data_IF_988407365218
#
_entry.id   IF_988407365218
#
_cell.length_a   1.000
_cell.length_b   1.000
_cell.length_c   1.000
_cell.angle_alpha   90.00
_cell.angle_beta   90.00
_cell.angle_gamma   90.00
#
_symmetry.space_group_name_H-M   'P 1'
#
loop_
_entity.id
_entity.type
_entity.pdbx_description
1 polymer ?
#
# COMPACT_ATOMS: atom_id res chain seq x y z
N UNK A 1 23.70 -17.51 11.50
CA UNK A 1 22.53 -16.83 11.50
C UNK A 1 21.03 -16.95 11.40
N UNK A 2 20.57 -16.26 11.77
CA UNK A 2 18.53 -16.54 12.10
C UNK A 2 18.08 -17.00 10.52
N UNK A 3 17.44 -17.49 10.54
CA UNK A 3 16.67 -17.68 8.89
C UNK A 3 15.57 -16.36 9.03
N UNK A 4 15.31 -15.73 8.01
CA UNK A 4 15.00 -14.74 7.77
C UNK A 4 13.12 -14.57 8.37
N UNK A 5 12.86 -14.21 9.11
CA UNK A 5 11.56 -14.45 9.79
C UNK A 5 10.71 -14.36 8.45
N UNK A 6 10.04 -15.68 8.50
CA UNK A 6 8.91 -15.74 7.32
C UNK A 6 7.59 -14.29 7.74
N UNK A 7 7.12 -14.15 6.59
CA UNK A 7 5.74 -13.06 6.67
C UNK A 7 4.81 -13.96 7.63
N UNK A 8 3.96 -13.37 8.34
CA UNK A 8 2.87 -13.87 9.03
C UNK A 8 2.15 -14.31 8.27
N UNK A 9 1.61 -15.17 8.44
CA UNK A 9 0.25 -16.18 8.13
C UNK A 9 -0.84 -15.18 7.99
N UNK A 10 -1.37 -15.26 6.89
CA UNK A 10 -2.87 -14.35 6.32
C UNK A 10 -3.78 -14.73 7.55
N UNK A 11 -4.49 -13.47 7.62
CA UNK A 11 -5.79 -14.08 8.72
C UNK A 11 -6.87 -14.37 7.73
N UNK A 12 -6.72 -13.98 6.32
CA UNK A 12 -8.17 -13.91 5.97
C UNK A 12 -7.34 -14.54 4.84
N UNK A 13 -8.43 -15.58 3.81
CA UNK A 13 -7.45 -15.35 2.66
C UNK A 13 -8.31 -14.63 0.90
N UNK A 14 -7.41 -14.12 0.61
CA UNK A 14 -7.39 -12.62 -0.56
C UNK A 14 -7.28 -13.63 -1.44
N UNK A 15 -8.30 -13.58 -2.74
CA UNK A 15 -7.98 -14.31 -3.65
C UNK A 15 -8.73 -12.75 -4.58
N UNK A 16 -8.53 -13.11 -6.38
CA UNK A 16 -9.38 -12.43 -6.86
C UNK A 16 -10.69 -12.11 -7.00
N UNK A 17 -11.45 -13.28 -6.93
CA UNK A 17 -12.99 -13.03 -6.61
C UNK A 17 -13.45 -11.90 -5.61
N UNK A 18 -13.22 -12.21 -4.45
CA UNK A 18 -13.09 -11.85 -2.83
C UNK A 18 -12.68 -10.11 -3.41
N UNK A 19 -11.13 -9.72 -4.16
CA UNK A 19 -11.11 -8.21 -4.79
C UNK A 19 -11.93 -7.78 -5.58
N UNK A 20 -12.74 -8.89 -6.51
CA UNK A 20 -13.27 -8.15 -7.53
C UNK A 20 -14.72 -7.58 -7.14
N UNK A 21 -15.10 -8.41 -5.98
CA UNK A 21 -16.31 -8.23 -5.49
C UNK A 21 -16.08 -7.04 -4.09
N UNK A 22 -15.24 -6.91 -3.73
CA UNK A 22 -15.08 -5.71 -3.41
C UNK A 22 -15.09 -4.29 -3.85
N UNK A 23 -14.29 -4.24 -4.78
CA UNK A 23 -14.11 -3.09 -6.19
C UNK A 23 -15.58 -2.75 -6.40
N UNK A 24 -15.97 -3.94 -7.05
CA UNK A 24 -17.32 -3.83 -7.76
C UNK A 24 -18.86 -3.17 -7.21
N UNK A 25 -18.63 -3.74 -5.43
CA UNK A 25 -19.39 -3.08 -4.75
C UNK A 25 -19.83 -1.82 -3.90
N UNK A 26 -18.21 -1.25 -4.41
CA UNK A 26 -18.11 -0.08 -3.23
C UNK A 26 -17.78 0.98 -4.43
N UNK A 27 -16.93 0.61 -5.39
CA UNK A 27 -16.80 1.64 -6.41
C UNK A 27 -17.04 1.24 -7.70
N UNK A 28 -18.49 1.29 -8.64
CA UNK A 28 -18.69 1.19 -9.45
C UNK A 28 -17.82 1.50 -10.72
N UNK A 29 -17.04 2.65 -10.23
CA UNK A 29 -16.57 3.93 -10.95
C UNK A 29 -14.93 2.84 -11.61
N UNK A 30 -14.95 1.87 -11.22
CA UNK A 30 -13.39 0.69 -11.12
C UNK A 30 -13.70 -0.30 -11.67
N UNK A 31 -15.32 -0.55 -12.34
CA UNK A 31 -15.58 -2.10 -12.34
C UNK A 31 -14.71 -2.54 -14.17
N UNK A 32 -15.04 -1.46 -14.50
CA UNK A 32 -14.57 -1.88 -16.21
C UNK A 32 -13.08 -1.95 -15.91
N UNK A 33 -12.25 -1.92 -14.76
CA UNK A 33 -11.03 -1.77 -14.70
C UNK A 33 -10.23 -3.25 -14.63
N UNK A 34 -9.54 -4.09 -15.57
CA UNK A 34 -8.86 -5.43 -15.33
C UNK A 34 -7.38 -5.63 -13.84
N UNK A 35 -8.71 -6.60 -12.97
CA UNK A 35 -7.73 -7.00 -12.59
C UNK A 35 -6.85 -8.11 -12.41
N UNK A 36 -5.35 -7.35 -12.26
CA UNK A 36 -4.23 -7.86 -12.83
C UNK A 36 -3.48 -8.49 -12.26
N UNK A 37 -2.23 -8.50 -12.21
CA UNK A 37 -1.54 -9.56 -11.02
C UNK A 37 -1.02 -8.85 -9.86
N UNK A 38 -1.22 -9.94 -9.11
CA UNK A 38 -1.18 -10.24 -7.49
C UNK A 38 0.06 -9.65 -7.06
N UNK A 39 0.49 -9.06 -6.01
CA UNK A 39 1.90 -8.79 -5.23
C UNK A 39 1.78 -9.64 -3.58
N UNK A 40 2.28 -10.47 -3.00
CA UNK A 40 2.05 -10.46 -2.01
C UNK A 40 3.67 -9.84 -1.07
N UNK A 41 2.95 -8.93 0.07
CA UNK A 41 4.08 -7.88 0.83
C UNK A 41 4.21 -8.89 1.93
N UNK A 42 4.75 -8.65 3.52
CA UNK A 42 4.79 -8.91 4.34
C UNK A 42 3.32 -7.83 5.37
N UNK A 43 3.03 -7.40 5.30
CA UNK A 43 1.54 -6.76 5.53
C UNK A 43 0.04 -7.06 4.93
N UNK A 44 0.42 -6.06 3.58
CA UNK A 44 -0.70 -6.53 2.46
C UNK A 44 -0.38 -7.49 1.28
N UNK A 45 -1.38 -8.03 0.53
CA UNK A 45 -1.81 -7.95 -0.49
C UNK A 45 -2.36 -7.19 -1.71
N UNK A 46 -1.24 -7.04 -2.64
CA UNK A 46 -1.76 -5.77 -3.56
C UNK A 46 -2.25 -6.44 -5.43
N UNK A 47 -3.34 -5.58 -5.54
CA UNK A 47 -3.48 -6.02 -6.97
C UNK A 47 -3.60 -4.95 -7.56
N UNK A 48 -3.09 -5.19 -8.74
CA UNK A 48 -3.14 -4.55 -10.10
C UNK A 48 -4.14 -4.15 -10.77
N UNK A 49 -4.60 -2.70 -11.26
CA UNK A 49 -6.44 -2.63 -10.93
C UNK A 49 -6.04 -1.50 -12.48
N UNK A 50 -6.26 -2.28 -13.58
CA UNK A 50 -5.69 -1.24 -14.45
C UNK A 50 -4.47 -1.07 -14.94
N UNK A 51 -4.50 -0.01 -15.37
CA UNK A 51 -2.72 0.78 -15.61
C UNK A 51 -2.38 1.52 -14.42
N UNK A 52 -3.04 1.92 -14.13
CA UNK A 52 -3.14 3.72 -13.03
C UNK A 52 -2.92 3.03 -11.36
N UNK A 53 -3.84 2.01 -11.65
CA UNK A 53 -4.33 1.66 -9.49
C UNK A 53 -3.91 -0.16 -9.09
N UNK A 54 -3.92 0.43 -8.11
CA UNK A 54 -3.34 -0.97 -7.53
C UNK A 54 -4.76 -0.90 -6.07
N UNK A 55 -5.29 -2.22 -5.55
CA UNK A 55 -6.19 -2.58 -4.95
C UNK A 55 -5.02 -2.75 -3.83
N UNK A 56 -5.23 -2.63 -2.24
CA UNK A 56 -4.25 -2.89 -1.18
C UNK A 56 -5.06 -3.50 -0.37
N UNK A 57 -4.69 -4.52 0.40
CA UNK A 57 -5.73 -5.11 1.41
C UNK A 57 -4.81 -5.67 2.25
N UNK A 58 -4.92 -5.52 3.89
CA UNK A 58 -4.29 -6.19 4.94
C UNK A 58 -4.24 -7.37 4.80
N UNK A 59 -3.50 -8.20 5.35
CA UNK A 59 -3.31 -10.00 5.84
C UNK A 59 -3.91 -9.77 6.77
N UNK A 60 -3.72 -9.37 7.70
CA UNK A 60 -3.84 -9.75 9.30
C UNK A 60 -4.26 -8.12 9.77
N UNK A 61 -4.69 -8.38 11.34
CA UNK A 61 -5.78 -7.37 11.64
C UNK A 61 -4.71 -6.08 12.26
N UNK A 62 -3.07 -6.55 12.44
CA UNK A 62 -2.32 -5.74 13.32
C UNK A 62 -1.68 -4.43 12.13
N UNK A 63 -1.60 -5.13 10.71
CA UNK A 63 -1.81 -4.76 9.48
C UNK A 63 -2.56 -3.93 9.26
N UNK A 64 -3.96 -4.18 9.27
CA UNK A 64 -5.14 -3.10 9.17
C UNK A 64 -5.24 -1.66 10.15
N UNK A 65 -4.86 -1.95 11.27
CA UNK A 65 -4.70 -1.68 12.07
C UNK A 65 -3.60 -0.41 11.84
N UNK A 66 -2.20 -0.22 11.64
CA UNK A 66 -1.43 0.16 10.21
C UNK A 66 -1.93 0.83 9.37
N UNK A 67 -2.93 0.31 8.29
CA UNK A 67 -3.03 0.85 7.39
C UNK A 67 -4.60 2.20 7.87
N UNK A 68 -5.14 1.85 8.56
CA UNK A 68 -5.77 3.16 9.11
C UNK A 68 -5.13 4.28 9.66
N UNK A 69 -3.96 4.01 10.24
CA UNK A 69 -2.86 5.13 10.97
C UNK A 69 -2.62 5.28 9.60
N UNK A 70 -1.97 4.87 8.28
CA UNK A 70 -1.57 5.49 7.26
C UNK A 70 -2.73 6.45 6.82
N UNK A 71 -3.80 5.73 6.44
CA UNK A 71 -4.72 6.61 5.50
C UNK A 71 -5.32 7.86 6.31
N UNK A 72 -4.99 8.04 7.76
CA UNK A 72 -5.17 9.36 8.46
C UNK A 72 -3.98 10.02 8.08
N UNK A 73 -2.31 9.96 8.11
CA UNK A 73 -1.77 10.61 8.15
C UNK A 73 -0.74 10.88 6.74
N UNK A 74 -0.64 9.77 5.93
CA UNK A 74 -0.01 9.72 4.65
C UNK A 74 -0.32 11.28 3.91
N UNK A 75 -1.85 11.34 3.58
CA UNK A 75 -2.23 12.71 2.87
C UNK A 75 -1.47 13.68 3.64
N UNK A 76 -1.51 14.34 4.74
CA UNK A 76 -0.93 14.96 5.63
C UNK A 76 0.29 15.48 5.12
N UNK A 77 1.37 14.33 5.55
CA UNK A 77 2.46 14.32 5.42
C UNK A 77 3.58 14.29 4.23
N UNK A 78 2.90 13.81 3.47
CA UNK A 78 3.50 13.87 1.66
C UNK A 78 3.68 14.80 1.22
N UNK A 79 2.43 15.93 1.28
CA UNK A 79 2.48 16.98 0.30
C UNK A 79 3.52 17.66 0.29
N UNK A 80 4.78 17.53 0.73
CA UNK A 80 6.16 18.52 0.34
C UNK A 80 7.16 17.27 0.25
N UNK A 81 6.74 16.00 -0.42
CA UNK A 81 8.14 14.48 -0.64
C UNK A 81 8.23 14.95 -2.06
N UNK A 82 9.93 14.77 -2.84
CA UNK A 82 9.95 15.21 -4.25
C UNK A 82 9.83 13.73 -4.56
N UNK A 83 8.86 13.16 -3.88
CA UNK A 83 8.60 11.62 -4.86
C UNK A 83 7.32 10.97 -4.57
N UNK A 84 6.50 9.93 -5.19
CA UNK A 84 5.39 9.51 -5.01
C UNK A 84 5.18 8.88 -4.04
N UNK A 85 3.60 8.81 -3.06
CA UNK A 85 3.40 8.10 -2.10
C UNK A 85 2.01 7.30 -2.78
N UNK A 86 1.98 6.02 -2.07
CA UNK A 86 0.61 5.36 -2.63
C UNK A 86 -0.32 5.96 -1.64
N UNK A 87 -0.83 7.23 -1.81
CA UNK A 87 -2.02 7.85 -0.96
C UNK A 87 -3.51 7.10 -1.31
N UNK A 88 -3.97 6.44 -0.93
CA UNK A 88 -5.92 6.10 -0.31
C UNK A 88 -5.77 7.07 -1.33
N UNK A 89 -6.66 6.63 -2.91
CA UNK A 89 -7.48 7.44 -3.54
C UNK A 89 -8.75 7.27 -3.32
N UNK A 90 -9.27 6.07 -2.79
CA UNK A 90 -10.22 5.34 -2.54
C UNK A 90 -10.22 4.80 -1.11
N UNK A 91 -11.02 4.74 -0.10
CA UNK A 91 -10.62 3.57 1.13
C UNK A 91 -12.38 3.25 0.83
N UNK A 92 -12.09 2.04 1.41
CA UNK A 92 -13.34 1.05 0.95
C UNK A 92 -13.68 0.16 2.25
N UNK A 93 -15.14 0.12 3.03
CA UNK A 93 -14.93 -0.81 4.55
C UNK A 93 -15.26 -2.70 4.01
N UNK A 94 -15.02 -2.61 5.42
CA UNK A 94 -15.18 -4.16 5.32
C UNK A 94 -16.30 -4.60 4.39
N UNK A 95 -16.20 -5.96 3.86
CA UNK A 95 -17.41 -6.73 3.28
C UNK A 95 -17.22 -8.19 2.88
N UNK A 96 -18.77 -8.98 3.61
CA UNK A 96 -18.57 -10.39 3.47
C UNK A 96 -17.14 -11.07 4.14
N UNK A 97 -16.73 -11.81 3.92
CA UNK A 97 -15.35 -12.42 4.79
C UNK A 97 -14.39 -11.49 4.85
N UNK A 98 -14.06 -10.35 4.15
CA UNK A 98 -13.01 -9.68 4.98
C UNK A 98 -13.12 -8.90 5.49
N UNK A 99 -12.71 -8.38 6.44
CA UNK A 99 -13.24 -7.72 8.25
C UNK A 99 -12.34 -5.94 8.11
N UNK A 100 -11.84 -5.92 7.60
CA UNK A 100 -10.98 -4.32 7.58
C UNK A 100 -11.49 -3.54 6.16
N UNK A 101 -10.78 -2.56 6.68
CA UNK A 101 -10.65 -1.18 5.24
C UNK A 101 -9.34 -1.67 4.74
N UNK A 102 -10.05 -1.55 3.24
CA UNK A 102 -8.51 -1.40 2.51
C UNK A 102 -8.61 -0.31 1.28
N UNK A 103 -7.84 -0.08 0.54
CA UNK A 103 -7.79 1.01 -0.34
C UNK A 103 -7.18 0.77 -1.89
N UNK A 104 -7.54 1.37 -2.90
CA UNK A 104 -7.09 2.06 -4.33
C UNK A 104 -6.55 2.47 -3.89
N UNK A 105 -5.16 2.37 -4.62
CA UNK A 105 -3.89 3.55 -3.99
C UNK A 105 -3.48 3.92 -5.96
N UNK A 106 -2.84 4.67 -6.01
CA UNK A 106 -2.14 4.74 -7.41
C UNK A 106 -1.05 3.67 -7.45
N UNK A 107 -0.73 3.20 -8.74
CA UNK A 107 0.12 2.18 -8.73
C UNK A 107 1.59 3.39 -9.14
N UNK A 108 2.71 3.34 -9.04
CA UNK A 108 3.68 3.89 -8.85
C UNK A 108 4.32 3.11 -9.70
N UNK A 109 5.10 3.50 -10.87
CA UNK A 109 5.73 2.91 -12.04
C UNK A 109 7.29 2.90 -11.80
N UNK A 110 7.59 2.07 -12.22
CA UNK A 110 8.96 1.72 -11.75
C UNK A 110 9.79 0.46 -11.43
N UNK A 111 11.14 0.55 -11.39
CA UNK A 111 11.35 -0.91 -10.94
C UNK A 111 11.77 -1.03 -9.63
N UNK A 112 12.09 -2.12 -8.92
CA UNK A 112 12.76 -2.01 -7.70
C UNK A 112 14.34 -2.47 -7.51
N UNK A 113 14.92 -1.64 -6.48
CA UNK A 113 16.07 -1.57 -6.85
C UNK A 113 17.13 -3.43 -7.01
N UNK A 114 16.47 -4.49 -6.54
CA UNK A 114 16.61 -5.71 -7.02
C UNK A 114 16.60 -5.89 -8.59
N UNK A 115 15.90 -5.50 -9.31
CA UNK A 115 15.49 -5.48 -10.71
C UNK A 115 16.95 -4.83 -11.55
N UNK A 116 17.01 -3.35 -10.70
CA UNK A 116 17.59 -2.38 -11.29
C UNK A 116 18.37 -1.77 -10.18
N UNK A 117 19.67 -2.10 -10.53
CA UNK A 117 20.22 -1.74 -9.04
C UNK A 117 20.49 -0.42 -8.91
N UNK A 118 20.42 0.52 -7.71
CA UNK A 118 20.48 1.79 -7.94
C UNK A 118 22.48 2.40 -8.34
N UNK A 119 22.34 3.18 -9.11
CA UNK A 119 23.38 4.05 -9.77
C UNK A 119 23.76 5.48 -8.84
N UNK A 120 24.44 5.90 -8.87
CA UNK A 120 25.19 7.41 -8.22
C UNK A 120 23.87 8.28 -8.17
N UNK A 121 23.50 8.45 -9.57
CA UNK A 121 22.06 9.60 -9.45
C UNK A 121 20.85 8.70 -8.39
N UNK A 122 20.80 7.60 -8.39
CA UNK A 122 19.66 7.39 -7.71
C UNK A 122 19.71 6.74 -6.42
N UNK A 123 21.43 6.76 -5.59
CA UNK A 123 21.58 6.57 -4.60
C UNK A 123 21.44 8.16 -4.11
N UNK A 124 21.77 9.25 -5.10
CA UNK A 124 21.79 10.70 -4.53
C UNK A 124 20.05 10.65 -4.45
N UNK A 125 19.29 10.65 -5.34
CA UNK A 125 18.13 11.02 -5.04
C UNK A 125 17.00 9.89 -4.05
N UNK A 126 17.72 9.27 -3.94
CA UNK A 126 16.93 8.17 -2.30
C UNK A 126 17.53 8.76 -0.82
N UNK A 127 19.03 9.70 -1.28
CA UNK A 127 19.56 10.20 -0.12
C UNK A 127 18.70 11.78 0.14
N UNK A 128 18.07 12.38 -0.59
CA UNK A 128 16.69 13.67 -0.63
C UNK A 128 16.17 12.82 -0.73
N UNK A 129 15.33 11.98 -0.71
CA UNK A 129 14.08 11.24 -0.34
C UNK A 129 14.01 10.83 1.03
N UNK A 130 15.15 10.14 1.22
CA UNK A 130 14.97 10.59 3.14
C UNK A 130 15.26 11.42 4.07
N UNK A 131 15.57 12.56 3.17
CA UNK A 131 16.07 13.87 4.16
C UNK A 131 14.66 14.35 3.79
N UNK A 132 13.85 14.05 3.33
CA UNK A 132 12.19 14.73 2.93
C UNK A 132 11.47 14.12 4.15
N UNK A 133 11.68 12.73 4.70
CA UNK A 133 11.11 11.91 5.59
C UNK A 133 11.65 12.02 7.12
N UNK A 134 13.02 12.57 6.71
CA UNK A 134 13.11 12.87 8.64
C UNK A 134 12.87 14.41 8.81
N UNK A 135 11.68 14.89 9.60
CA UNK A 135 11.11 15.70 9.84
C UNK A 135 10.90 15.29 11.34
N UNK A 136 10.75 16.31 12.62
CA UNK A 136 9.80 16.25 13.87
C UNK A 136 8.85 15.86 13.35
N UNK A 137 8.31 14.62 13.94
CA UNK A 137 6.91 14.68 13.94
C UNK A 137 5.81 15.56 14.70
N UNK A 138 4.71 15.68 14.16
CA UNK A 138 3.80 16.53 15.02
C UNK A 138 3.37 15.34 16.57
N UNK A 139 3.08 16.87 17.30
CA UNK A 139 2.93 16.26 18.66
C UNK A 139 1.98 15.50 18.66
N UNK A 140 0.53 15.57 17.90
CA UNK A 140 0.11 14.37 17.82
C UNK A 140 0.03 13.47 17.06
N UNK A 141 1.52 13.31 15.99
CA UNK A 141 1.10 11.94 15.79
C UNK A 141 1.35 10.76 16.64
N UNK A 142 0.62 9.55 16.34
CA UNK A 142 0.85 8.14 17.26
C UNK A 142 2.20 8.20 17.34
N UNK A 143 2.48 7.63 18.60
CA UNK A 143 3.44 7.13 19.21
C UNK A 143 3.35 5.30 18.88
N UNK A 144 4.92 4.68 18.30
CA UNK A 144 5.03 3.55 18.62
C UNK A 144 4.63 2.99 20.00
#
# INVERSE_FOLDING_TARGET
>A
MAAPSAAPAAEVSIDAALVRALVDSQFPEARDLELGEQYEGWDCVTWRLGNDWAVRLPRTQRAADMQVTEFAWLPKICAGWPFRAPVAARIGEPMGPFPWRWAIVPWIHGFTSFEQPLDNYGAYDLGLALRALHHVAPPEAPRN
#
